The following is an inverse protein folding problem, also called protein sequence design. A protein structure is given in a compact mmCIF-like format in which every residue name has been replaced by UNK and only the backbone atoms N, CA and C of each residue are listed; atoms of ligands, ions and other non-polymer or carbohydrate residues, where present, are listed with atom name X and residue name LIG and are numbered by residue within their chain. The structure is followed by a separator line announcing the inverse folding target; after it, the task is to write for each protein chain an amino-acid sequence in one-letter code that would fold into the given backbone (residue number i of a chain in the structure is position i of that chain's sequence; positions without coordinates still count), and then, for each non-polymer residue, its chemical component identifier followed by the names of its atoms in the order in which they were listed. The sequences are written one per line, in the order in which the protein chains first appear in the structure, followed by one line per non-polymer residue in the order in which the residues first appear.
data_IF_627307701910
#
_entry.id   IF_627307701910
#
_cell.length_a   1.000
_cell.length_b   1.000
_cell.length_c   1.000
_cell.angle_alpha   90.00
_cell.angle_beta   90.00
_cell.angle_gamma   90.00
#
_symmetry.space_group_name_H-M   'P 1'
#
loop_
_entity.id
_entity.type
_entity.pdbx_description
1 polymer ?
#
# COMPACT_ATOMS: atom_id res chain seq x y z
N UNK A 1 2.65 -17.38 -11.94
CA UNK A 1 3.54 -17.02 -11.74
C UNK A 1 3.69 -15.86 -10.30
N UNK A 2 3.90 -15.32 -8.94
CA UNK A 2 3.89 -14.17 -8.35
C UNK A 2 4.95 -13.38 -8.99
N UNK A 3 4.07 -11.87 -9.18
CA UNK A 3 4.70 -10.80 -9.11
C UNK A 3 4.92 -9.60 -8.03
N UNK A 4 5.78 -8.88 -8.15
CA UNK A 4 6.02 -8.22 -6.86
C UNK A 4 5.79 -6.65 -7.82
N UNK A 5 4.81 -5.86 -6.95
CA UNK A 5 4.47 -4.25 -7.22
C UNK A 5 4.39 -3.52 -5.94
N UNK A 6 5.48 -2.32 -6.55
CA UNK A 6 4.93 -0.99 -5.61
C UNK A 6 4.55 -0.28 -5.87
N UNK A 7 3.67 0.49 -5.38
CA UNK A 7 3.16 2.12 -5.62
C UNK A 7 3.53 3.09 -4.57
N UNK A 8 3.45 4.22 -5.15
CA UNK A 8 3.93 5.40 -4.34
C UNK A 8 3.28 6.75 -4.99
N UNK A 9 2.38 7.34 -4.11
CA UNK A 9 2.34 8.72 -4.14
C UNK A 9 3.38 9.97 -3.26
N UNK A 10 4.37 9.92 -3.84
CA UNK A 10 5.23 10.70 -3.53
C UNK A 10 5.64 12.44 -3.66
N UNK A 11 4.98 13.17 -3.69
CA UNK A 11 5.10 14.50 -3.95
C UNK A 11 6.33 15.17 -3.29
N UNK A 12 6.73 15.32 -2.17
CA UNK A 12 8.32 15.49 -1.74
C UNK A 12 9.35 14.26 -1.33
N UNK A 13 9.14 12.62 -2.16
CA UNK A 13 10.22 11.51 -2.41
C UNK A 13 10.32 11.23 -0.83
N UNK A 14 9.86 11.83 0.37
CA UNK A 14 9.61 10.83 1.43
C UNK A 14 9.01 9.58 1.37
N UNK A 15 7.92 9.38 0.96
CA UNK A 15 7.26 8.01 1.26
C UNK A 15 7.45 7.10 -0.05
N UNK A 16 8.40 7.85 -1.62
CA UNK A 16 9.12 7.15 -2.15
C UNK A 16 10.15 6.20 -1.51
N UNK A 17 10.89 7.15 -1.12
CA UNK A 17 12.16 6.14 -0.42
C UNK A 17 11.60 5.11 0.31
N UNK A 18 10.71 5.27 1.52
CA UNK A 18 10.41 4.53 2.26
C UNK A 18 9.70 3.12 1.34
N UNK A 19 8.74 3.38 0.65
CA UNK A 19 8.74 2.19 -0.17
C UNK A 19 9.42 1.49 -1.03
N UNK A 20 10.54 2.53 -1.52
CA UNK A 20 11.63 1.65 -2.36
C UNK A 20 12.03 0.44 -0.69
N UNK A 21 12.68 1.08 0.10
CA UNK A 21 13.55 0.49 1.50
C UNK A 21 13.02 -0.78 1.87
N UNK A 22 11.11 -1.13 2.00
CA UNK A 22 10.31 -1.93 1.88
C UNK A 22 10.33 -3.04 1.16
N UNK A 23 10.26 -2.69 -0.36
CA UNK A 23 10.14 -3.47 -1.37
C UNK A 23 11.25 -3.80 -1.38
N UNK A 24 12.71 -3.67 -1.50
CA UNK A 24 13.66 -3.64 -2.13
C UNK A 24 14.29 -4.86 -0.82
N UNK A 25 13.70 -4.93 0.88
CA UNK A 25 13.90 -5.88 1.30
C UNK A 25 13.00 -7.44 1.43
N UNK A 26 12.06 -7.47 0.05
CA UNK A 26 11.56 -8.31 -0.31
C UNK A 26 11.49 -9.09 -1.18
N UNK A 27 11.94 -8.42 -2.39
CA UNK A 27 12.56 -8.61 -3.78
C UNK A 27 12.96 -7.25 -4.42
N UNK A 28 14.03 -8.11 -5.40
CA UNK A 28 14.80 -7.21 -5.93
C UNK A 28 14.18 -6.73 -7.47
N UNK A 29 12.81 -7.53 -7.71
CA UNK A 29 12.38 -7.29 -9.22
C UNK A 29 10.96 -6.90 -8.98
N UNK A 30 10.97 -5.32 -8.89
CA UNK A 30 9.15 -4.38 -8.62
C UNK A 30 9.32 -4.28 -9.70
N UNK A 31 7.31 -4.28 -10.34
CA UNK A 31 6.99 -3.18 -10.81
C UNK A 31 6.60 -1.98 -10.18
N UNK A 32 7.04 -1.15 -10.64
CA UNK A 32 6.95 0.41 -10.03
C UNK A 32 5.97 1.36 -10.46
N UNK A 33 4.77 1.63 -9.85
CA UNK A 33 3.44 2.67 -10.10
C UNK A 33 4.08 3.88 -9.43
N UNK A 34 4.57 4.94 -10.00
CA UNK A 34 4.51 6.15 -9.40
C UNK A 34 3.09 7.13 -10.06
N UNK A 35 2.57 7.42 -8.95
CA UNK A 35 1.30 8.15 -9.11
C UNK A 35 1.22 9.56 -8.76
N UNK A 36 2.10 9.96 -8.62
CA UNK A 36 2.92 11.55 -8.14
C UNK A 36 2.70 12.84 -9.19
N UNK A 37 2.19 11.80 -10.49
CA UNK A 37 2.14 13.01 -11.35
C UNK A 37 0.78 13.51 -11.55
N UNK A 38 0.34 14.40 -11.71
CA UNK A 38 -0.98 14.99 -11.97
C UNK A 38 -1.60 14.41 -12.97
N UNK A 39 -0.67 14.27 -14.25
CA UNK A 39 -1.54 13.90 -15.41
C UNK A 39 -2.15 12.36 -15.81
N UNK A 40 -2.18 12.06 -14.86
CA UNK A 40 -2.83 10.80 -14.56
C UNK A 40 -3.91 10.39 -14.64
N UNK A 41 -5.07 9.22 -15.63
CA UNK A 41 -6.26 8.92 -15.60
C UNK A 41 -6.02 7.91 -14.63
N UNK A 42 -7.28 7.59 -14.21
CA UNK A 42 -7.93 6.92 -13.05
C UNK A 42 -6.65 5.29 -13.30
N UNK A 43 -5.82 5.47 -12.46
CA UNK A 43 -5.25 4.17 -12.32
C UNK A 43 -5.76 2.83 -11.70
N UNK A 44 -6.07 1.61 -12.15
CA UNK A 44 -6.35 0.58 -12.14
C UNK A 44 -5.28 -0.77 -12.18
N UNK A 45 -5.01 -1.42 -10.84
CA UNK A 45 -4.44 -2.48 -10.77
C UNK A 45 -4.87 -3.89 -10.29
N UNK A 46 -4.90 -4.89 -11.14
CA UNK A 46 -5.39 -6.40 -10.78
C UNK A 46 -4.50 -6.60 -10.08
N UNK A 47 -4.57 -7.60 -9.05
CA UNK A 47 -3.74 -9.01 -8.35
C UNK A 47 -4.60 -9.89 -8.09
N UNK A 48 -3.52 -10.70 -8.69
CA UNK A 48 -3.63 -12.71 -8.03
C UNK A 48 -3.77 -12.45 -6.39
N UNK A 49 -3.78 -13.71 -6.44
CA UNK A 49 -3.72 -13.94 -5.04
C UNK A 49 -1.85 -14.01 -4.82
N UNK A 50 -1.42 -14.57 -5.57
CA UNK A 50 0.16 -15.01 -5.42
C UNK A 50 0.62 -13.88 -5.34
N UNK A 51 0.19 -12.67 -6.10
CA UNK A 51 1.05 -11.53 -6.07
C UNK A 51 1.21 -10.72 -4.85
N UNK A 52 2.33 -9.65 -4.55
CA UNK A 52 3.02 -9.27 -3.37
C UNK A 52 2.47 -7.22 -3.97
N UNK A 53 2.20 -6.32 -3.42
CA UNK A 53 2.29 -4.97 -3.43
C UNK A 53 2.65 -4.36 -2.17
N UNK A 54 3.55 -3.93 -2.32
CA UNK A 54 4.19 -2.70 -1.43
C UNK A 54 3.07 -1.33 -1.82
N UNK A 55 2.26 -0.53 -1.15
CA UNK A 55 1.91 0.67 -1.21
C UNK A 55 2.22 1.84 -0.08
N UNK A 56 2.33 3.30 -0.56
CA UNK A 56 2.98 4.10 0.60
C UNK A 56 2.33 5.54 -0.07
N UNK A 57 1.33 6.37 1.03
CA UNK A 57 0.71 7.46 0.66
C UNK A 57 1.11 8.23 1.80
N UNK A 58 1.54 9.65 1.57
CA UNK A 58 1.94 10.64 2.19
C UNK A 58 0.58 10.90 3.04
N UNK A 59 0.70 11.09 4.63
CA UNK A 59 -0.43 11.81 5.06
C UNK A 59 -0.29 13.18 5.51
N UNK A 60 -1.65 14.04 5.02
CA UNK A 60 -1.32 15.39 5.44
C UNK A 60 -2.59 15.76 6.41
N UNK A 61 -2.12 16.61 7.23
CA UNK A 61 -2.84 16.90 8.64
C UNK A 61 -4.08 16.21 8.72
N UNK A 62 -3.29 14.55 9.08
CA UNK A 62 -4.43 13.92 9.49
C UNK A 62 -5.06 13.00 8.27
N UNK A 63 -5.39 13.23 7.14
CA UNK A 63 -6.03 13.02 6.58
C UNK A 63 -5.03 12.05 5.13
N UNK A 64 -5.37 10.99 4.74
CA UNK A 64 -4.66 10.39 3.45
C UNK A 64 -5.57 10.94 2.32
N UNK A 65 -4.69 11.31 1.50
CA UNK A 65 -5.04 11.40 0.15
C UNK A 65 -6.30 10.56 -0.37
N UNK A 66 -7.66 11.16 -0.72
CA UNK A 66 -8.60 10.19 -1.26
C UNK A 66 -8.05 9.25 -2.88
N UNK A 67 -6.59 9.07 -2.92
CA UNK A 67 -5.87 8.42 -3.97
C UNK A 67 -6.13 6.78 -4.16
N UNK A 68 -6.42 6.45 -3.35
CA UNK A 68 -6.45 5.12 -3.11
C UNK A 68 -8.13 4.33 -2.26
N UNK A 69 -8.67 3.72 -3.22
CA UNK A 69 -9.82 3.05 -3.12
C UNK A 69 -9.30 1.56 -3.56
N UNK A 70 -8.79 0.63 -2.26
CA UNK A 70 -8.15 -0.81 -2.00
C UNK A 70 -10.14 -1.47 -1.86
N UNK A 71 -10.42 -2.48 -2.78
CA UNK A 71 -11.75 -3.32 -3.14
C UNK A 71 -11.37 -4.42 -2.00
N UNK A 72 -12.41 -4.45 -1.55
CA UNK A 72 -12.84 -5.28 0.00
C UNK A 72 -12.15 -6.37 -0.27
N UNK A 73 -12.25 -7.44 -1.08
CA UNK A 73 -11.67 -8.86 -1.86
C UNK A 73 -10.12 -8.88 -1.33
N UNK A 74 -9.42 -7.76 -0.66
CA UNK A 74 -7.86 -8.12 -0.67
C UNK A 74 -7.38 -7.89 0.54
N UNK A 75 -8.37 -6.79 1.68
CA UNK A 75 -8.14 -6.95 2.78
C UNK A 75 -8.09 -7.78 4.12
N UNK A 76 -8.52 -9.54 3.74
CA UNK A 76 -9.34 -10.25 4.54
C UNK A 76 -8.06 -10.86 6.01
N UNK A 77 -6.77 -10.56 5.85
CA UNK A 77 -6.21 -10.92 7.00
C UNK A 77 -5.41 -9.85 7.72
N UNK A 78 -5.95 -8.98 7.66
CA UNK A 78 -5.56 -7.55 8.77
C UNK A 78 -6.05 -7.14 9.60
N UNK A 79 -7.55 -7.48 9.79
CA UNK A 79 -8.70 -7.80 11.01
C UNK A 79 -8.78 -8.28 12.16
N UNK A 80 -7.75 -9.67 12.09
CA UNK A 80 -8.26 -10.71 13.67
C UNK A 80 -7.24 -10.03 14.18
N UNK A 81 -6.29 -8.98 14.35
CA UNK A 81 -5.28 -9.31 15.09
C UNK A 81 -5.48 -7.47 16.39
N UNK A 82 -6.25 -6.89 15.79
CA UNK A 82 -6.70 -5.74 16.74
C UNK A 82 -7.96 -5.65 17.68
N UNK A 83 -9.01 -6.56 17.63
CA UNK A 83 -10.17 -6.65 18.64
C UNK A 83 -9.91 -7.64 20.13
N UNK A 84 -8.98 -8.78 19.70
CA UNK A 84 -8.20 -9.51 20.64
C UNK A 84 -7.43 -8.84 22.00
N UNK A 85 -6.89 -7.60 21.59
CA UNK A 85 -6.45 -6.66 22.48
C UNK A 85 -7.22 -5.87 23.31
N UNK A 86 -8.07 -5.20 22.76
CA UNK A 86 -9.10 -4.49 22.91
C UNK A 86 -9.78 -4.80 24.47
N UNK A 87 -10.38 -6.12 24.39
CA UNK A 87 -11.53 -7.28 25.06
C UNK A 87 -10.29 -7.45 26.21
N UNK A 88 -9.13 -7.78 26.05
CA UNK A 88 -8.24 -8.41 27.15
C UNK A 88 -8.00 -7.71 27.93
N UNK A 89 -8.04 -6.18 27.44
CA UNK A 89 -7.45 -5.11 28.30
C UNK A 89 -8.57 -4.48 29.64
N UNK A 90 -10.15 -5.54 28.82
CA UNK A 90 -11.17 -4.30 29.78
C UNK A 90 -12.18 -5.08 30.19
N UNK A 91 -11.59 -6.57 30.88
CA UNK A 91 -12.51 -7.64 31.38
C UNK A 91 -11.52 -8.34 32.69
#
# INVERSE_FOLDING_TARGET
MRTYHKVHFSPTGTTKSVVNKVADSVSDDFILHDLTSSERDAFELSLSAEDFLVVGVPVYAGYSPQLITVSRNLLTHQKRGLNDEYEKTHN
#
